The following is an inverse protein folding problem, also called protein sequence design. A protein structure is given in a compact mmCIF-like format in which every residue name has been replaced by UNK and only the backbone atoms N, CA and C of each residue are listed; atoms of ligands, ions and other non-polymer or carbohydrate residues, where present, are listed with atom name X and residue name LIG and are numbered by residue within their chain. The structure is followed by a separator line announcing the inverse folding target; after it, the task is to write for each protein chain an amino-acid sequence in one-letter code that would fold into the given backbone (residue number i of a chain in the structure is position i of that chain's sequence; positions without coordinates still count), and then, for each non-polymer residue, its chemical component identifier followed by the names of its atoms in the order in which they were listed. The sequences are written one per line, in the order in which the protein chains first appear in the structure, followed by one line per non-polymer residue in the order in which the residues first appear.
data_IF_988284637157
#
_entry.id   IF_988284637157
#
_cell.length_a   1.000
_cell.length_b   1.000
_cell.length_c   1.000
_cell.angle_alpha   90.00
_cell.angle_beta   90.00
_cell.angle_gamma   90.00
#
_symmetry.space_group_name_H-M   'P 1'
#
loop_
_entity.id
_entity.type
_entity.pdbx_description
1 polymer ?
#
# COMPACT_ATOMS: atom_id res chain seq x y z
N UNK A 1 14.73 -15.01 21.25
CA UNK A 1 13.90 -14.30 20.35
C UNK A 1 13.34 -13.14 20.73
N UNK A 2 12.36 -13.06 20.63
CA UNK A 2 10.81 -13.60 20.89
C UNK A 2 9.93 -12.79 20.39
N UNK A 3 9.49 -11.84 19.85
CA UNK A 3 8.78 -11.04 19.15
C UNK A 3 8.46 -11.09 17.96
N UNK A 4 9.38 -11.11 17.02
CA UNK A 4 10.10 -10.87 15.97
C UNK A 4 9.73 -11.74 15.02
N UNK A 5 8.50 -11.82 14.28
CA UNK A 5 7.64 -12.92 13.44
C UNK A 5 8.87 -12.74 12.12
N UNK A 6 9.40 -13.32 11.40
CA UNK A 6 9.53 -13.63 10.12
C UNK A 6 8.82 -14.56 9.68
N UNK A 7 8.44 -13.87 8.34
CA UNK A 7 7.79 -14.58 7.74
C UNK A 7 7.41 -13.97 6.09
N UNK A 8 6.62 -14.89 4.94
CA UNK A 8 5.87 -14.43 3.91
C UNK A 8 4.70 -15.03 3.94
N UNK A 9 3.75 -14.04 3.44
CA UNK A 9 2.24 -14.56 2.76
C UNK A 9 1.90 -14.02 1.80
N UNK A 10 1.82 -14.81 0.71
CA UNK A 10 1.18 -14.55 -0.88
C UNK A 10 0.01 -14.83 -0.55
N UNK A 11 -0.59 -14.03 -2.04
CA UNK A 11 -2.23 -14.97 -2.27
C UNK A 11 -1.95 -14.42 -3.56
N UNK A 12 -2.76 -15.97 -4.22
CA UNK A 12 -3.16 -15.10 -5.70
C UNK A 12 -4.85 -15.76 -6.22
N UNK A 13 -5.31 -14.78 -6.81
CA UNK A 13 -7.31 -14.86 -6.92
C UNK A 13 -7.20 -14.93 -8.23
N UNK A 14 -8.21 -15.22 -8.96
CA UNK A 14 -8.89 -15.04 -9.78
C UNK A 14 -10.55 -14.95 -10.33
N UNK A 15 -10.86 -13.85 -10.84
CA UNK A 15 -12.01 -13.87 -10.21
C UNK A 15 -12.53 -13.91 -12.26
N UNK A 16 -14.09 -14.51 -12.49
CA UNK A 16 -14.40 -14.32 -13.78
C UNK A 16 -15.84 -14.41 -14.03
N UNK A 17 -16.58 -13.23 -14.33
CA UNK A 17 -17.80 -13.50 -15.23
C UNK A 17 -18.28 -13.25 -16.39
N UNK A 18 -18.70 -14.07 -16.67
CA UNK A 18 -18.96 -14.31 -18.45
C UNK A 18 -20.46 -13.50 -18.47
N UNK A 19 -21.03 -13.00 -19.94
CA UNK A 19 -21.56 -12.47 -20.24
C UNK A 19 -22.80 -13.70 -20.00
N UNK A 20 -22.54 -14.53 -20.39
CA UNK A 20 -23.82 -15.44 -20.60
C UNK A 20 -24.02 -16.26 -19.42
N UNK A 21 -23.61 -15.87 -18.39
CA UNK A 21 -23.87 -16.72 -16.75
C UNK A 21 -24.25 -15.52 -16.50
N UNK A 22 -24.65 -13.56 -16.90
CA UNK A 22 -25.44 -13.15 -15.93
C UNK A 22 -26.92 -13.39 -16.13
N UNK A 23 -27.42 -13.63 -14.54
CA UNK A 23 -28.71 -13.68 -14.51
C UNK A 23 -29.61 -12.42 -14.03
N UNK A 24 -28.64 -11.05 -13.93
CA UNK A 24 -29.21 -9.87 -13.52
C UNK A 24 -28.05 -8.49 -13.62
N UNK A 25 -27.96 -8.08 -14.64
CA UNK A 25 -26.97 -7.40 -14.96
C UNK A 25 -26.47 -7.45 -16.43
N UNK A 26 -25.07 -6.79 -16.43
CA UNK A 26 -24.00 -7.19 -17.69
C UNK A 26 -22.72 -7.10 -17.73
N UNK A 27 -22.25 -7.63 -16.43
CA UNK A 27 -21.06 -7.87 -16.21
C UNK A 27 -20.29 -9.23 -17.31
N UNK A 28 -19.57 -8.52 -17.75
CA UNK A 28 -18.25 -9.58 -18.63
C UNK A 28 -16.80 -8.78 -18.30
N UNK A 29 -16.45 -9.43 -17.28
CA UNK A 29 -14.98 -9.40 -16.84
C UNK A 29 -14.01 -10.44 -16.54
N UNK A 30 -13.09 -10.50 -16.77
CA UNK A 30 -12.04 -11.34 -15.93
C UNK A 30 -11.00 -10.55 -14.89
N UNK A 31 -10.72 -10.78 -13.61
CA UNK A 31 -9.70 -10.31 -13.30
C UNK A 31 -8.40 -11.20 -12.49
N UNK A 32 -7.24 -11.08 -12.65
CA UNK A 32 -6.34 -11.88 -11.81
C UNK A 32 -5.65 -11.15 -10.95
N UNK A 33 -5.25 -11.41 -10.10
CA UNK A 33 -4.62 -10.51 -8.52
C UNK A 33 -3.47 -11.31 -7.92
N UNK A 34 -2.47 -10.79 -7.30
CA UNK A 34 -1.06 -11.58 -7.03
C UNK A 34 -1.02 -10.41 -5.76
N UNK A 35 -0.54 -11.20 -4.49
CA UNK A 35 0.08 -10.37 -3.51
C UNK A 35 1.20 -11.11 -2.74
N UNK A 36 2.26 -10.49 -2.53
CA UNK A 36 3.37 -10.88 -1.56
C UNK A 36 3.63 -10.34 -0.57
N UNK A 37 3.57 -10.52 0.91
CA UNK A 37 4.28 -9.49 1.84
C UNK A 37 4.86 -10.75 2.70
N UNK A 38 6.36 -9.47 3.33
CA UNK A 38 7.33 -10.48 3.74
C UNK A 38 7.94 -9.14 4.81
N UNK A 39 8.26 -9.84 5.93
CA UNK A 39 9.04 -9.81 7.19
C UNK A 39 10.58 -10.28 7.18
N UNK A 40 11.46 -9.28 7.46
CA UNK A 40 12.64 -9.85 7.46
C UNK A 40 13.60 -9.08 9.19
N UNK A 41 13.43 -9.67 10.47
CA UNK A 41 14.08 -9.49 11.36
C UNK A 41 15.81 -9.11 10.72
N UNK A 42 16.62 -7.99 10.82
CA UNK A 42 17.89 -7.81 10.67
C UNK A 42 18.66 -7.93 11.77
N UNK A 43 18.41 -7.36 12.60
CA UNK A 43 18.98 -7.53 14.00
C UNK A 43 17.98 -6.95 15.52
N UNK A 44 18.49 -8.09 16.47
CA UNK A 44 18.05 -7.45 17.83
C UNK A 44 19.36 -7.65 18.83
N UNK A 45 18.91 -6.79 19.29
CA UNK A 45 20.01 -6.53 21.36
C UNK A 45 19.13 -6.37 22.28
N UNK A 46 20.06 -6.81 22.73
CA UNK A 46 19.68 -6.09 24.55
C UNK A 46 18.93 -7.48 25.61
N UNK A 47 19.15 -7.24 26.61
CA UNK A 47 19.35 -8.67 27.71
C UNK A 47 17.70 -8.75 28.18
N UNK A 48 16.89 -7.72 27.44
CA UNK A 48 15.19 -7.93 28.25
C UNK A 48 14.54 -7.03 27.31
N UNK A 49 13.17 -7.08 27.79
CA UNK A 49 12.41 -6.23 26.57
C UNK A 49 12.57 -4.99 26.58
N UNK A 50 13.30 -4.41 27.90
CA UNK A 50 13.11 -2.82 28.49
C UNK A 50 14.68 -2.44 28.01
N UNK A 51 15.59 -2.96 27.45
CA UNK A 51 16.47 -2.57 26.75
C UNK A 51 16.99 -3.17 25.26
N UNK A 52 15.78 -3.62 24.75
CA UNK A 52 16.26 -4.55 23.35
C UNK A 52 15.65 -3.49 22.34
N UNK A 53 16.54 -3.13 21.79
CA UNK A 53 16.78 -2.30 20.06
C UNK A 53 16.50 -3.90 19.30
N UNK A 54 15.42 -3.06 18.54
CA UNK A 54 15.43 -4.38 16.87
C UNK A 54 15.21 -3.40 15.44
N UNK A 55 16.14 -4.19 14.46
CA UNK A 55 15.60 -3.44 13.51
C UNK A 55 14.99 -4.51 12.71
N UNK A 56 13.98 -4.31 11.39
CA UNK A 56 13.73 -5.30 10.69
C UNK A 56 12.80 -4.60 9.42
N UNK A 57 13.54 -5.06 8.18
CA UNK A 57 12.67 -4.84 7.19
C UNK A 57 10.84 -5.27 6.83
N UNK A 58 10.47 -4.83 6.51
CA UNK A 58 8.88 -5.16 5.90
C UNK A 58 9.00 -4.91 4.00
N UNK A 59 8.21 -5.89 3.33
CA UNK A 59 7.85 -5.63 1.83
C UNK A 59 7.06 -6.25 1.71
N UNK A 60 6.29 -5.30 0.80
CA UNK A 60 4.39 -5.77 0.44
C UNK A 60 4.99 -5.30 -1.66
N UNK A 61 4.41 -6.28 -2.19
CA UNK A 61 4.30 -6.28 -3.40
C UNK A 61 2.77 -6.65 -3.92
N UNK A 62 2.02 -6.03 -4.92
CA UNK A 62 0.96 -6.98 -5.45
C UNK A 62 0.73 -6.47 -7.09
N UNK A 63 0.09 -6.49 -7.53
CA UNK A 63 -0.10 -7.10 -9.50
C UNK A 63 -1.61 -7.21 -9.69
N UNK A 64 -2.39 -6.28 -10.21
CA UNK A 64 -3.71 -7.06 -10.53
C UNK A 64 -4.08 -6.19 -12.01
N UNK A 65 -4.48 -7.26 -13.02
CA UNK A 65 -4.95 -6.78 -14.00
C UNK A 65 -6.46 -7.36 -14.31
N UNK A 66 -6.94 -6.84 -15.18
CA UNK A 66 -9.13 -7.02 -15.42
C UNK A 66 -9.23 -6.52 -17.03
N UNK A 67 -10.01 -7.38 -17.18
CA UNK A 67 -10.27 -7.25 -18.67
C UNK A 67 -11.45 -7.74 -19.16
N UNK A 68 -12.15 -7.44 -20.16
CA UNK A 68 -13.52 -7.21 -20.70
C UNK A 68 -14.46 -6.91 -20.87
N UNK A 69 -15.45 -6.35 -21.78
CA UNK A 69 -16.65 -5.33 -22.33
C UNK A 69 -16.89 -4.52 -20.46
N UNK A 70 -17.38 -5.14 -19.68
CA UNK A 70 -18.16 -4.19 -18.56
C UNK A 70 -17.25 -4.96 -17.77
N UNK A 71 -16.70 -3.89 -16.71
CA UNK A 71 -15.29 -4.40 -15.89
C UNK A 71 -16.23 -3.40 -14.58
N UNK A 72 -16.72 -4.32 -13.16
CA UNK A 72 -17.33 -3.03 -12.20
C UNK A 72 -16.26 -2.20 -11.68
N UNK A 73 -17.03 -1.19 -11.22
CA UNK A 73 -15.99 0.02 -10.89
C UNK A 73 -15.05 -0.56 -9.59
N UNK A 74 -15.72 -1.51 -8.68
CA UNK A 74 -15.14 -2.19 -7.44
C UNK A 74 -13.15 -2.37 -8.25
N UNK A 75 -13.50 -3.25 -9.21
CA UNK A 75 -12.27 -3.79 -9.89
C UNK A 75 -11.02 -2.68 -10.19
N UNK A 76 -11.82 -1.85 -10.55
CA UNK A 76 -11.13 -0.49 -10.98
C UNK A 76 -9.98 0.44 -9.91
N UNK A 77 -11.10 0.15 -8.74
CA UNK A 77 -10.65 1.06 -7.53
C UNK A 77 -10.14 0.18 -6.16
N UNK A 78 -9.90 -1.15 -6.37
CA UNK A 78 -8.92 -2.26 -5.07
C UNK A 78 -7.96 -3.68 -5.82
N UNK A 79 -7.38 -3.61 -5.57
CA UNK A 79 -6.70 -5.10 -5.71
C UNK A 79 -7.41 -6.33 -4.97
N UNK A 80 -7.53 -7.26 -6.13
CA UNK A 80 -8.14 -8.56 -5.85
C UNK A 80 -7.46 -9.60 -4.56
N UNK A 81 -8.49 -10.24 -4.06
CA UNK A 81 -7.57 -11.47 -3.22
C UNK A 81 -9.30 -11.86 -2.25
N UNK A 82 -9.16 -12.53 -1.32
CA UNK A 82 -10.19 -13.21 -0.42
C UNK A 82 -10.75 -11.98 -0.20
N UNK A 83 -9.86 -11.08 0.44
CA UNK A 83 -10.81 -9.82 1.10
C UNK A 83 -10.11 -8.58 0.20
N UNK A 84 -11.34 -7.88 -0.64
CA UNK A 84 -10.95 -6.90 -1.68
C UNK A 84 -9.39 -5.64 -0.70
N UNK A 85 -8.64 -5.63 -1.25
CA UNK A 85 -7.17 -4.23 -0.62
C UNK A 85 -7.78 -3.14 -1.19
N UNK A 86 -7.54 -1.92 -1.09
CA UNK A 86 -7.98 -0.64 -1.28
C UNK A 86 -6.86 -0.31 -2.64
N UNK A 87 -7.26 0.30 -3.75
CA UNK A 87 -6.49 0.97 -4.87
C UNK A 87 -5.16 1.02 -4.66
N UNK A 88 -4.32 1.58 -5.76
CA UNK A 88 -3.45 2.32 -6.05
C UNK A 88 -3.67 3.98 -4.78
N UNK A 89 -4.30 4.64 -5.16
CA UNK A 89 -4.42 6.06 -4.46
C UNK A 89 -4.50 5.96 -2.83
N UNK A 90 -4.54 4.68 -2.60
CA UNK A 90 -4.51 4.38 -1.01
C UNK A 90 -3.53 3.73 -0.24
N UNK A 91 -3.32 2.89 -1.24
CA UNK A 91 -2.14 2.20 -0.57
C UNK A 91 -0.27 3.03 -0.73
N UNK A 92 0.12 3.69 -2.20
CA UNK A 92 1.00 4.76 -1.82
C UNK A 92 0.28 5.90 -1.24
N UNK A 93 1.62 6.28 -0.08
CA UNK A 93 1.53 6.97 0.63
C UNK A 93 1.62 8.54 0.10
N UNK A 94 0.63 9.10 0.58
CA UNK A 94 0.81 9.98 0.42
C UNK A 94 -0.56 11.01 -0.51
N UNK A 95 -0.76 9.51 -1.88
CA UNK A 95 -1.70 9.83 -2.60
C UNK A 95 -3.12 9.89 -2.15
N UNK A 96 -4.21 10.30 -3.08
CA UNK A 96 -5.10 10.53 -3.03
C UNK A 96 -6.21 9.25 -2.93
N UNK A 97 -6.69 8.90 -1.80
CA UNK A 97 -7.09 7.57 -1.47
C UNK A 97 -8.41 7.28 -2.49
N UNK A 98 -8.70 5.73 -2.83
CA UNK A 98 -9.66 5.53 -3.66
C UNK A 98 -9.86 6.42 -5.26
N UNK A 99 -8.50 6.87 -5.46
CA UNK A 99 -7.86 7.40 -6.90
C UNK A 99 -7.30 6.25 -7.55
N UNK A 100 -7.32 6.67 -8.97
CA UNK A 100 -6.35 6.01 -10.03
C UNK A 100 -6.86 4.44 -10.52
N UNK A 101 -7.99 4.92 -10.90
CA UNK A 101 -8.90 3.65 -11.39
C UNK A 101 -8.77 2.98 -12.72
N UNK A 102 -8.20 1.73 -12.56
CA UNK A 102 -6.91 1.16 -13.61
C UNK A 102 -7.43 -0.33 -13.64
N UNK A 103 -7.46 -0.38 -15.03
CA UNK A 103 -7.62 -2.10 -15.27
C UNK A 103 -6.43 -3.02 -14.92
N UNK A 104 -4.82 -2.01 -15.16
CA UNK A 104 -4.06 -2.65 -14.33
C UNK A 104 -3.47 -1.77 -13.53
N UNK A 105 -2.66 -2.47 -12.81
CA UNK A 105 -2.23 -2.05 -11.34
C UNK A 105 -1.25 -2.58 -10.76
N UNK A 106 -0.20 -2.49 -10.47
CA UNK A 106 1.06 -3.17 -9.48
C UNK A 106 1.61 -1.72 -8.43
N UNK A 107 1.90 -2.57 -7.11
CA UNK A 107 2.16 -1.78 -6.12
C UNK A 107 3.57 -2.59 -5.55
N UNK A 108 4.61 -1.81 -5.19
CA UNK A 108 5.82 -2.15 -4.07
C UNK A 108 5.73 -1.52 -2.92
N UNK A 109 6.07 -1.28 -2.05
CA UNK A 109 6.40 -0.88 -0.81
C UNK A 109 7.36 -1.95 0.17
N UNK A 110 8.06 -1.14 0.73
CA UNK A 110 9.47 -0.97 1.39
C UNK A 110 9.90 -0.37 2.55
N UNK A 111 9.82 -1.11 4.00
CA UNK A 111 9.63 -0.21 5.18
C UNK A 111 10.67 -1.05 5.76
N UNK A 112 11.99 0.10 6.87
CA UNK A 112 12.19 -0.18 7.66
C UNK A 112 12.34 0.36 8.99
N UNK A 113 12.18 -0.34 9.91
CA UNK A 113 11.45 -0.24 11.46
C UNK A 113 12.12 -0.46 11.98
N UNK A 114 12.95 0.84 12.77
CA UNK A 114 13.68 0.58 14.02
C UNK A 114 12.93 0.58 15.59
N UNK A 115 12.81 -0.61 16.20
CA UNK A 115 12.07 -0.41 17.23
C UNK A 115 12.79 -0.33 18.37
N UNK A 116 12.36 0.58 19.42
CA UNK A 116 13.33 1.41 20.20
C UNK A 116 13.19 0.17 22.05
N UNK A 117 14.04 0.73 23.14
CA UNK A 117 13.75 0.25 24.34
C UNK A 117 12.67 0.30 25.07
N UNK A 118 12.00 -0.28 25.57
CA UNK A 118 10.79 0.17 26.59
C UNK A 118 10.82 1.72 27.69
N UNK A 119 10.26 2.72 27.47
CA UNK A 119 10.58 3.38 27.64
C UNK A 119 9.78 3.98 29.62
N UNK A 120 10.37 4.41 30.39
CA UNK A 120 9.97 4.97 31.68
C UNK A 120 9.61 3.62 32.42
N UNK A 121 10.51 2.31 32.74
CA UNK A 121 10.75 1.20 32.90
C UNK A 121 9.21 0.65 32.05
N UNK A 122 8.44 0.63 31.51
CA UNK A 122 7.25 0.08 30.89
C UNK A 122 7.79 -0.42 29.27
N UNK A 123 7.72 -2.05 29.56
CA UNK A 123 8.11 -2.82 29.00
C UNK A 123 7.07 -2.50 27.36
N UNK A 124 5.90 -2.20 27.83
CA UNK A 124 4.74 -2.32 26.70
C UNK A 124 5.06 -0.72 26.08
N UNK A 125 5.62 -0.11 26.49
CA UNK A 125 5.41 1.28 25.78
C UNK A 125 7.17 1.57 25.59
N UNK A 126 7.16 1.07 23.65
CA UNK A 126 8.16 1.00 22.99
C UNK A 126 8.48 2.27 21.65
N UNK A 127 9.05 2.94 21.73
CA UNK A 127 8.89 3.46 20.67
C UNK A 127 9.74 3.11 19.36
N UNK A 128 9.03 3.68 17.65
CA UNK A 128 9.70 2.90 16.84
C UNK A 128 9.54 4.71 15.40
N UNK A 129 10.83 3.88 15.08
CA UNK A 129 11.05 5.21 13.91
C UNK A 129 11.27 3.97 12.89
N UNK A 130 10.81 4.41 11.61
CA UNK A 130 10.61 4.35 10.11
C UNK A 130 10.84 4.74 8.88
N UNK A 131 11.68 4.18 8.18
CA UNK A 131 11.64 4.95 6.74
C UNK A 131 11.10 3.89 5.82
N UNK A 132 10.46 4.68 4.47
CA UNK A 132 9.90 3.86 3.69
C UNK A 132 9.49 4.69 2.23
N UNK A 133 9.85 3.43 1.26
CA UNK A 133 9.41 3.92 0.09
C UNK A 133 8.52 2.73 -0.59
N UNK A 134 7.65 4.02 -1.62
CA UNK A 134 6.49 3.14 -2.05
C UNK A 134 6.70 3.57 -4.11
N UNK A 135 6.03 2.33 -4.78
CA UNK A 135 6.17 2.42 -5.89
C UNK A 135 4.60 2.21 -6.79
N UNK A 136 3.77 3.18 -7.41
CA UNK A 136 2.97 2.23 -7.56
C UNK A 136 2.76 2.31 -9.09
N UNK A 137 1.90 1.91 -9.94
CA UNK A 137 2.34 1.66 -11.69
C UNK A 137 0.77 1.56 -12.04
N UNK A 138 -0.22 2.33 -12.75
CA UNK A 138 -1.23 1.84 -13.42
C UNK A 138 -1.03 2.02 -14.58
N UNK A 139 -2.13 1.38 -15.08
CA UNK A 139 -2.34 1.00 -17.00
C UNK A 139 -3.97 1.20 -17.53
N UNK A 140 -3.97 1.15 -18.16
CA UNK A 140 -5.57 1.38 -18.66
C UNK A 140 -6.06 2.09 -17.68
N UNK A 141 -6.10 3.67 -17.78
CA UNK A 141 -6.61 4.77 -16.70
C UNK A 141 -7.96 5.25 -17.94
N UNK A 142 -8.89 4.90 -17.83
CA UNK A 142 -9.80 5.16 -18.72
C UNK A 142 -10.22 6.85 -18.40
N UNK A 143 -10.45 7.38 -19.39
CA UNK A 143 -11.34 8.71 -19.71
C UNK A 143 -10.28 9.90 -18.84
N UNK A 144 -8.92 9.67 -19.28
CA UNK A 144 -8.15 10.74 -18.31
C UNK A 144 -8.39 11.72 -18.45
N UNK A 145 -8.19 13.29 -17.35
CA UNK A 145 -8.51 14.43 -17.99
C UNK A 145 -7.48 15.35 -19.30
N UNK A 146 -6.53 14.92 -18.80
CA UNK A 146 -5.13 15.59 -19.99
C UNK A 146 -5.38 14.32 -21.45
N UNK A 147 -6.42 13.78 -21.58
CA UNK A 147 -6.54 12.91 -22.69
C UNK A 147 -6.90 14.16 -24.15
N UNK A 148 -6.15 14.79 -24.14
CA UNK A 148 -6.31 15.87 -25.51
C UNK A 148 -6.52 14.43 -26.85
N UNK A 149 -5.86 13.64 -26.62
CA UNK A 149 -6.01 12.58 -27.30
C UNK A 149 -7.38 11.34 -27.42
N UNK A 150 -8.03 10.79 -25.97
CA UNK A 150 -9.37 10.18 -26.06
C UNK A 150 -8.86 8.74 -25.53
N UNK A 151 -7.80 8.56 -25.52
CA UNK A 151 -6.99 6.95 -25.20
C UNK A 151 -7.09 6.70 -23.39
N UNK A 152 -6.81 6.00 -23.33
CA UNK A 152 -6.29 5.23 -22.07
C UNK A 152 -4.92 5.49 -21.64
N UNK A 153 -4.49 5.97 -20.37
CA UNK A 153 -3.11 6.39 -19.65
C UNK A 153 -2.57 5.48 -19.21
N UNK A 154 -1.37 5.46 -18.91
CA UNK A 154 -0.35 4.40 -18.03
C UNK A 154 0.31 5.47 -17.30
N UNK A 155 0.90 4.99 -16.24
CA UNK A 155 1.70 6.18 -15.12
C UNK A 155 2.19 5.74 -14.14
N UNK A 156 3.23 6.30 -13.32
CA UNK A 156 3.66 6.07 -11.98
C UNK A 156 3.61 6.84 -11.37
N UNK A 157 3.62 6.40 -9.95
CA UNK A 157 3.47 6.92 -8.70
C UNK A 157 4.11 6.72 -7.84
N UNK A 158 5.41 7.21 -7.01
CA UNK A 158 6.29 7.32 -6.13
C UNK A 158 6.07 7.77 -4.67
N UNK A 159 6.43 6.94 -3.38
CA UNK A 159 6.81 7.97 -2.45
C UNK A 159 7.84 7.40 -1.66
N UNK A 160 8.51 8.27 -0.89
CA UNK A 160 9.24 7.95 0.44
C UNK A 160 9.04 8.74 1.49
N UNK A 161 9.57 8.80 2.56
CA UNK A 161 8.96 9.14 4.08
C UNK A 161 10.15 8.26 5.28
N UNK A 162 8.96 8.97 6.30
CA UNK A 162 9.49 8.85 7.65
C UNK A 162 8.53 8.77 8.64
N UNK A 163 8.33 7.97 9.41
CA UNK A 163 7.52 8.15 10.70
C UNK A 163 8.19 7.68 11.65
N UNK A 164 7.72 8.38 12.66
CA UNK A 164 7.96 8.20 14.35
C UNK A 164 6.30 7.48 14.96
N UNK A 165 6.29 6.18 15.95
CA UNK A 165 5.22 5.70 16.90
C UNK A 165 5.75 5.12 17.80
N UNK A 166 4.33 5.12 18.95
CA UNK A 166 4.61 4.55 19.62
C UNK A 166 3.98 3.10 20.22
N UNK A 167 3.75 1.76 20.61
CA UNK A 167 3.16 1.15 21.19
C UNK A 167 1.97 1.74 21.95
N UNK A 168 0.75 1.31 21.29
CA UNK A 168 -0.79 1.58 22.00
C UNK A 168 -0.66 -0.12 22.54
N UNK A 169 -0.56 -1.07 21.78
CA UNK A 169 -0.49 -2.40 22.34
C UNK A 169 0.90 -3.69 21.72
N UNK A 170 0.97 -4.91 22.24
CA UNK A 170 1.87 -5.40 22.34
C UNK A 170 2.46 -5.47 20.23
N UNK A 171 1.12 -5.50 19.35
CA UNK A 171 1.23 -5.94 17.93
C UNK A 171 0.70 -4.35 17.60
N UNK A 172 0.54 -3.21 17.98
CA UNK A 172 0.19 -2.18 17.69
C UNK A 172 0.55 -0.86 17.77
N UNK A 173 1.00 0.08 16.93
CA UNK A 173 1.73 1.43 16.92
C UNK A 173 0.71 2.40 16.66
N UNK A 174 0.71 3.63 17.06
CA UNK A 174 0.20 4.44 16.28
C UNK A 174 1.00 5.89 16.74
N UNK A 175 1.27 6.51 15.58
CA UNK A 175 1.91 7.93 15.27
C UNK A 175 1.77 8.75 14.13
N UNK A 176 2.89 9.31 13.94
CA UNK A 176 2.89 10.25 12.53
C UNK A 176 3.77 9.78 11.58
N UNK A 177 4.18 10.06 10.31
CA UNK A 177 4.52 10.33 9.13
C UNK A 177 4.49 11.46 8.30
N UNK A 178 5.61 11.65 7.94
CA UNK A 178 5.62 12.59 6.48
C UNK A 178 6.50 12.21 5.48
N UNK A 179 6.21 12.81 4.34
CA UNK A 179 6.90 12.30 3.20
C UNK A 179 6.74 13.29 1.82
N UNK A 180 6.93 12.37 0.80
CA UNK A 180 7.36 13.35 -0.54
C UNK A 180 6.69 12.05 -1.38
N UNK A 181 5.82 13.22 -2.36
CA UNK A 181 5.40 12.47 -3.97
C UNK A 181 6.41 13.00 -4.87
N UNK A 182 6.18 11.30 -5.49
CA UNK A 182 7.13 11.51 -7.33
C UNK A 182 5.95 11.09 -8.13
N UNK A 183 4.96 12.38 -8.41
CA UNK A 183 4.66 11.91 -9.47
C UNK A 183 4.98 11.57 -10.92
N UNK A 184 5.31 10.38 -11.49
CA UNK A 184 5.39 10.54 -12.73
C UNK A 184 5.06 9.95 -13.95
N UNK A 185 4.96 10.67 -14.95
CA UNK A 185 3.54 10.35 -16.25
C UNK A 185 2.52 10.16 -15.37
N UNK A 186 2.06 10.20 -14.22
CA UNK A 186 0.80 10.91 -13.34
C UNK A 186 -0.22 11.87 -13.87
N UNK A 187 -1.26 11.60 -14.68
CA UNK A 187 -2.47 13.12 -15.52
C UNK A 187 -3.25 13.21 -14.40
N UNK A 188 -3.19 11.96 -13.60
CA UNK A 188 -4.13 12.69 -12.54
C UNK A 188 -3.76 13.84 -11.23
N UNK A 189 -2.69 13.75 -11.35
CA UNK A 189 -1.67 14.68 -10.01
C UNK A 189 -2.42 15.93 -10.53
N UNK A 190 -2.27 16.50 -11.32
CA UNK A 190 -2.87 17.61 -11.22
C UNK A 190 -4.52 18.06 -10.64
N UNK A 191 -5.18 16.95 -10.72
CA UNK A 191 -6.67 17.28 -10.60
C UNK A 191 -6.93 16.84 -8.93
N UNK A 192 -6.07 15.66 -8.70
CA UNK A 192 -5.86 15.82 -7.62
C UNK A 192 -4.92 16.34 -6.35
N UNK A 193 -3.67 17.07 -6.50
CA UNK A 193 -3.43 18.18 -5.96
C UNK A 193 -3.11 19.28 -7.02
N UNK A 194 -4.14 20.34 -6.68
CA UNK A 194 -4.10 21.22 -7.62
C UNK A 194 -3.00 22.69 -7.44
N UNK A 195 -2.28 22.36 -6.27
CA UNK A 195 -1.37 23.52 -5.88
C UNK A 195 0.23 22.64 -6.28
N UNK A 196 0.06 21.49 -6.58
CA UNK A 196 1.53 20.43 -7.03
C UNK A 196 1.99 20.29 -5.95
N UNK A 197 1.59 20.33 -4.88
CA UNK A 197 1.74 19.88 -3.09
C UNK A 197 2.14 18.11 -3.00
N UNK A 198 3.68 18.12 -3.01
CA UNK A 198 4.78 16.92 -2.95
C UNK A 198 4.75 16.33 -1.55
N UNK A 199 4.82 17.59 -0.78
CA UNK A 199 4.80 17.14 0.27
C UNK A 199 3.26 16.11 1.52
N UNK A 200 3.88 15.76 2.10
CA UNK A 200 2.39 15.32 2.81
C UNK A 200 2.80 14.49 4.52
N UNK A 201 1.85 14.55 5.03
CA UNK A 201 2.41 14.16 6.90
C UNK A 201 0.72 13.75 6.80
N UNK A 202 0.58 12.73 8.01
CA UNK A 202 -0.72 11.93 8.71
C UNK A 202 -0.50 11.41 9.81
N UNK A 203 -1.19 10.73 10.53
CA UNK A 203 -1.64 10.08 11.54
C UNK A 203 -0.97 8.55 10.71
N UNK A 204 -0.10 7.55 11.82
CA UNK A 204 -0.09 6.17 11.10
C UNK A 204 -0.73 5.31 12.29
N UNK A 205 -0.99 4.16 11.81
CA UNK A 205 -1.61 3.00 12.38
C UNK A 205 -0.55 2.17 11.66
N UNK A 206 0.23 1.17 12.72
CA UNK A 206 1.51 -0.05 12.42
C UNK A 206 0.70 -1.09 12.92
N UNK A 207 0.73 -1.87 12.48
CA UNK A 207 0.34 -3.81 13.06
C UNK A 207 1.62 -3.99 12.76
N UNK A 208 2.38 -4.92 13.95
CA UNK A 208 3.14 -5.61 14.09
C UNK A 208 2.87 -6.82 14.15
N UNK A 209 3.10 -8.28 13.47
CA UNK A 209 2.52 -9.57 13.60
C UNK A 209 3.91 -9.96 14.27
#
# INVERSE_FOLDING_TARGET
PRRLKSGYSGELSLEYAPAFLAFSGSTDFFRASASLEGYLPIFSFGKSDLEALSLYAGGYLAADVAGGSVIPHYVLTSFGGRELRDGLGSTIRGYRGWGYEATRKAEASFEFRLVGPGLFGAANLRPMAYVFGDAGWFGGLYKCPDAATGGDKDGWMFSVGSGAAINILDFAYMGLRAGWKFPVDDPLYATYFPGGEKFFWGITFLLHF
#
